data_IF_199621296494
#
_entry.id   IF_199621296494
#
_cell.length_a   1.000
_cell.length_b   1.000
_cell.length_c   1.000
_cell.angle_alpha   90.00
_cell.angle_beta   90.00
_cell.angle_gamma   90.00
#
_symmetry.space_group_name_H-M   'P 1'
#
loop_
_entity.id
_entity.type
_entity.pdbx_description
1 polymer ?
#
# COMPACT_ATOMS: atom_id res chain seq x y z
N UNK A 1 -28.11 -56.35 -23.00
CA UNK A 1 -27.64 -56.20 -21.70
C UNK A 1 -26.49 -54.54 -21.89
N UNK A 2 -27.40 -53.41 -21.10
CA UNK A 2 -26.86 -52.34 -22.17
C UNK A 2 -26.11 -51.52 -20.91
N UNK A 3 -24.58 -51.40 -20.78
CA UNK A 3 -23.67 -51.07 -19.87
C UNK A 3 -23.75 -49.49 -19.74
N UNK A 4 -24.13 -48.83 -18.87
CA UNK A 4 -24.15 -47.17 -18.10
C UNK A 4 -22.60 -46.90 -17.94
N UNK A 5 -22.21 -46.78 -18.95
CA UNK A 5 -20.64 -45.61 -18.40
C UNK A 5 -20.75 -44.19 -17.59
N UNK A 6 -20.26 -44.42 -16.37
CA UNK A 6 -20.54 -43.24 -15.70
C UNK A 6 -19.13 -42.79 -16.21
N UNK A 7 -19.25 -41.40 -16.57
CA UNK A 7 -18.22 -40.96 -16.61
C UNK A 7 -17.94 -40.23 -15.11
N UNK A 8 -16.66 -40.19 -14.65
CA UNK A 8 -16.55 -39.54 -13.44
C UNK A 8 -15.69 -38.27 -13.93
N UNK A 9 -16.20 -36.91 -13.67
CA UNK A 9 -15.64 -35.54 -13.90
C UNK A 9 -14.06 -35.94 -13.25
N UNK A 10 -13.21 -35.40 -14.14
CA UNK A 10 -11.69 -35.64 -13.77
C UNK A 10 -11.78 -34.45 -12.70
N UNK A 11 -10.91 -34.85 -11.65
CA UNK A 11 -11.10 -34.12 -10.51
C UNK A 11 -9.67 -33.86 -10.87
N UNK A 12 -9.23 -33.24 -11.77
CA UNK A 12 -7.70 -32.44 -12.23
C UNK A 12 -7.95 -30.94 -12.76
N UNK A 13 -9.01 -30.56 -12.26
CA UNK A 13 -9.02 -29.30 -13.06
C UNK A 13 -8.63 -28.43 -12.29
N UNK A 14 -7.51 -27.86 -12.50
CA UNK A 14 -6.93 -26.72 -11.89
C UNK A 14 -7.57 -25.42 -11.32
N UNK A 15 -7.14 -25.19 -9.88
CA UNK A 15 -8.29 -24.59 -9.54
C UNK A 15 -8.55 -23.06 -10.21
N UNK A 16 -9.57 -23.05 -10.67
CA UNK A 16 -9.69 -21.35 -11.13
C UNK A 16 -9.26 -20.09 -10.87
N UNK A 17 -8.64 -19.12 -11.50
CA UNK A 17 -7.73 -18.26 -10.77
C UNK A 17 -8.74 -17.40 -10.01
N UNK A 18 -8.58 -17.04 -8.63
CA UNK A 18 -9.24 -16.37 -8.07
C UNK A 18 -8.60 -14.48 -8.78
N UNK A 19 -9.71 -14.14 -9.25
CA UNK A 19 -9.93 -12.79 -9.49
C UNK A 19 -9.55 -11.83 -8.57
N UNK A 20 -8.86 -11.00 -8.33
CA UNK A 20 -8.74 -10.12 -7.52
C UNK A 20 -10.60 -9.73 -6.62
N UNK A 21 -10.72 -9.74 -5.69
CA UNK A 21 -11.96 -8.67 -5.21
C UNK A 21 -11.64 -7.32 -6.27
N UNK A 22 -12.91 -6.58 -6.35
CA UNK A 22 -13.26 -5.53 -7.22
C UNK A 22 -12.68 -3.95 -6.73
N UNK A 23 -12.57 -4.15 -5.03
CA UNK A 23 -11.94 -3.40 -4.51
C UNK A 23 -9.97 -3.42 -4.11
N UNK A 24 -9.66 -4.87 -4.73
CA UNK A 24 -8.06 -4.70 -4.49
C UNK A 24 -7.55 -4.08 -6.04
N UNK A 25 -6.21 -3.73 -5.37
CA UNK A 25 -5.08 -2.84 -6.02
C UNK A 25 -4.09 -4.09 -6.10
N UNK A 26 -3.72 -5.57 -7.07
CA UNK A 26 -2.71 -6.19 -6.94
C UNK A 26 -1.58 -5.63 -7.26
N UNK A 27 -0.23 -6.21 -6.71
CA UNK A 27 0.99 -5.98 -6.92
C UNK A 27 1.35 -7.09 -7.29
N UNK A 28 3.07 -7.30 -7.82
CA UNK A 28 3.80 -7.53 -8.70
C UNK A 28 3.64 -9.10 -7.86
N UNK A 29 3.20 -9.43 -6.60
CA UNK A 29 3.16 -11.33 -5.46
C UNK A 29 4.01 -10.81 -4.75
N UNK A 30 5.05 -10.33 -4.88
CA UNK A 30 6.16 -10.34 -3.93
C UNK A 30 5.33 -8.81 -2.51
N UNK A 31 5.36 -8.09 -3.37
CA UNK A 31 4.81 -6.80 -2.53
C UNK A 31 3.31 -7.46 -2.24
N UNK A 32 2.58 -7.25 -1.28
CA UNK A 32 1.23 -7.32 -0.70
C UNK A 32 0.49 -6.12 -1.78
N UNK A 33 -0.75 -6.36 -2.36
CA UNK A 33 -1.55 -5.74 -2.90
C UNK A 33 -2.03 -4.83 -1.79
N UNK A 34 -2.79 -3.64 -2.19
CA UNK A 34 -3.58 -2.48 -1.35
C UNK A 34 -5.30 -2.97 -1.59
N UNK A 35 -5.99 -3.34 -0.46
CA UNK A 35 -7.56 -3.20 -0.54
C UNK A 35 -8.28 -1.57 -0.02
N UNK A 36 -8.80 -1.21 -1.26
CA UNK A 36 -9.02 0.06 -1.31
C UNK A 36 -9.91 0.62 -0.26
N UNK A 37 -10.99 -0.30 0.39
CA UNK A 37 -11.97 0.08 1.42
C UNK A 37 -10.61 -0.42 3.05
N UNK A 38 -10.08 -0.80 3.22
CA UNK A 38 -8.67 -0.58 4.77
C UNK A 38 -8.19 0.46 4.43
N UNK A 39 -8.26 0.94 3.32
CA UNK A 39 -7.25 2.43 2.79
C UNK A 39 -8.22 3.32 3.19
N UNK A 40 -9.43 3.35 2.73
CA UNK A 40 -10.09 4.38 3.42
C UNK A 40 -10.36 4.15 5.01
N UNK A 41 -10.63 2.95 5.51
CA UNK A 41 -10.68 3.27 7.04
C UNK A 41 -9.47 3.59 7.51
N UNK A 42 -8.35 3.84 7.26
CA UNK A 42 -7.50 4.21 7.52
C UNK A 42 -6.67 5.17 7.29
N UNK A 43 -6.98 6.29 5.96
CA UNK A 43 -6.49 7.29 6.07
C UNK A 43 -7.92 7.92 5.50
N UNK A 44 -8.37 9.49 5.83
CA UNK A 44 -9.77 10.20 4.87
C UNK A 44 -9.30 10.26 3.98
N UNK A 45 -10.10 9.63 2.89
CA UNK A 45 -10.07 9.78 1.42
C UNK A 45 -10.94 10.07 1.40
N UNK A 46 -11.68 11.31 0.14
CA UNK A 46 -13.34 11.88 0.03
C UNK A 46 -14.06 10.64 -0.70
N UNK A 47 -15.10 10.04 -0.29
CA UNK A 47 -15.93 9.18 -1.10
C UNK A 47 -16.48 9.72 -2.52
N UNK A 48 -15.87 8.88 -3.22
CA UNK A 48 -16.84 8.85 -4.67
C UNK A 48 -15.95 8.53 -5.84
N UNK A 49 -14.53 8.83 -5.87
CA UNK A 49 -13.47 8.80 -6.77
C UNK A 49 -12.76 7.36 -7.06
N UNK A 50 -13.34 6.39 -7.18
CA UNK A 50 -12.82 4.84 -6.85
C UNK A 50 -11.36 4.68 -7.67
N UNK A 51 -11.72 5.01 -9.12
CA UNK A 51 -10.47 4.87 -10.25
C UNK A 51 -9.25 5.87 -9.82
N UNK A 52 -9.65 6.99 -9.45
CA UNK A 52 -8.61 7.99 -9.10
C UNK A 52 -8.00 7.73 -7.79
N UNK A 53 -8.49 6.84 -7.14
CA UNK A 53 -7.84 6.14 -5.61
C UNK A 53 -6.81 5.07 -5.95
N UNK A 54 -7.81 4.37 -6.95
CA UNK A 54 -6.76 3.16 -7.33
C UNK A 54 -5.82 3.62 -8.38
N UNK A 55 -5.56 4.69 -9.26
CA UNK A 55 -4.55 5.17 -9.65
C UNK A 55 -3.55 5.75 -8.65
N UNK A 56 -4.03 6.87 -7.41
CA UNK A 56 -2.92 6.83 -6.48
C UNK A 56 -1.98 6.04 -6.06
N UNK A 57 -3.27 4.74 -5.26
CA UNK A 57 -2.32 3.60 -5.43
C UNK A 57 -1.64 2.99 -5.40
N UNK A 58 -1.73 2.90 -7.27
CA UNK A 58 -0.67 2.38 -8.05
C UNK A 58 0.17 2.57 -8.36
N UNK A 59 0.47 4.62 -8.21
CA UNK A 59 1.54 5.13 -8.09
C UNK A 59 2.19 4.88 -7.35
N UNK A 60 1.57 5.09 -5.95
CA UNK A 60 2.05 4.78 -4.69
C UNK A 60 2.95 4.07 -4.27
N UNK A 61 2.23 2.57 -5.22
CA UNK A 61 2.94 1.15 -5.09
C UNK A 61 4.57 1.02 -5.58
N UNK A 62 4.33 2.13 -6.88
CA UNK A 62 5.47 2.39 -7.28
C UNK A 62 6.36 2.57 -6.86
N UNK A 63 6.08 4.12 -6.64
CA UNK A 63 7.39 4.84 -5.73
C UNK A 63 8.15 4.40 -5.02
N UNK A 64 7.41 3.30 -3.43
CA UNK A 64 7.53 3.01 -2.66
C UNK A 64 8.34 1.78 -3.10
N UNK A 65 8.15 0.49 -3.93
CA UNK A 65 8.97 -0.81 -4.65
C UNK A 65 9.80 0.21 -5.25
N UNK A 66 9.97 1.03 -5.96
CA UNK A 66 11.38 1.72 -6.93
C UNK A 66 12.08 2.15 -5.45
N UNK A 67 11.49 2.92 -4.73
CA UNK A 67 12.67 3.33 -3.33
C UNK A 67 13.63 1.72 -2.76
N UNK A 68 12.59 0.99 -2.34
CA UNK A 68 12.83 -0.06 -1.77
C UNK A 68 13.33 -1.32 -2.82
N UNK A 69 13.74 -1.24 -3.92
CA UNK A 69 14.12 -2.04 -5.16
C UNK A 69 15.79 -2.86 -4.82
N UNK A 70 16.50 -2.03 -4.38
CA UNK A 70 17.64 -3.01 -3.40
C UNK A 70 18.01 -3.17 -2.35
N UNK A 71 16.99 -3.64 -1.49
CA UNK A 71 16.37 -3.91 -0.22
C UNK A 71 15.99 -5.01 -0.50
N UNK A 72 14.46 -5.13 -1.07
CA UNK A 72 14.47 -6.22 -2.34
C UNK A 72 14.75 -7.15 -2.72
N UNK A 73 16.17 -6.56 -3.55
CA UNK A 73 16.65 -7.72 -4.58
C UNK A 73 17.60 -8.37 -3.39
N UNK A 74 18.28 -8.01 -2.42
CA UNK A 74 18.61 -8.26 -1.41
C UNK A 74 18.08 -9.74 -0.54
N UNK A 75 16.58 -9.16 0.07
CA UNK A 75 15.84 -10.74 0.13
C UNK A 75 15.58 -11.74 -0.68
N UNK A 76 15.11 -11.20 -1.96
CA UNK A 76 15.07 -12.65 -3.02
C UNK A 76 16.00 -12.94 -3.41
N UNK A 77 17.38 -12.68 -2.71
CA UNK A 77 18.95 -13.20 -2.89
C UNK A 77 18.47 -14.17 -1.70
N UNK A 78 18.42 -13.74 -0.77
CA UNK A 78 18.17 -14.99 0.55
C UNK A 78 17.27 -16.07 0.12
N UNK A 79 16.49 -15.71 -0.72
CA UNK A 79 14.99 -16.80 -0.85
C UNK A 79 14.18 -16.57 -0.60
N UNK A 80 13.78 -15.22 -0.46
CA UNK A 80 12.53 -14.43 0.15
C UNK A 80 11.34 -14.79 -1.01
N UNK A 81 10.38 -15.40 -1.40
CA UNK A 81 9.38 -15.36 -2.46
C UNK A 81 8.45 -14.18 -2.16
N UNK A 82 8.22 -13.77 -1.19
CA UNK A 82 7.16 -12.62 -0.75
C UNK A 82 7.74 -11.89 0.24
N UNK A 83 7.00 -11.10 0.35
CA UNK A 83 7.26 -9.98 1.89
C UNK A 83 7.03 -10.79 3.08
N UNK A 84 6.10 -11.39 3.11
CA UNK A 84 5.28 -11.58 4.25
C UNK A 84 6.14 -12.78 4.89
N UNK A 85 7.18 -13.42 4.06
CA UNK A 85 8.25 -14.47 4.04
C UNK A 85 9.19 -13.90 4.75
N UNK A 86 9.76 -12.82 4.73
CA UNK A 86 11.22 -12.23 5.71
C UNK A 86 11.01 -11.46 6.62
N UNK A 87 11.32 -12.67 7.57
CA UNK A 87 11.24 -12.32 9.21
C UNK A 87 11.43 -10.81 9.86
N UNK A 88 10.21 -10.56 10.19
CA UNK A 88 10.55 -9.39 11.07
C UNK A 88 10.67 -9.48 12.12
N UNK A 89 11.14 -8.17 13.40
CA UNK A 89 11.83 -7.87 14.05
C UNK A 89 10.11 -8.59 15.18
N UNK A 90 9.01 -7.69 14.60
CA UNK A 90 7.80 -8.37 15.53
C UNK A 90 6.66 -8.77 14.85
N UNK A 91 5.98 -9.38 15.33
CA UNK A 91 4.71 -9.22 14.24
C UNK A 91 3.05 -8.63 15.46
N UNK A 92 2.32 -8.16 15.13
CA UNK A 92 1.66 -7.29 15.14
C UNK A 92 0.22 -7.29 14.30
N UNK A 93 -0.75 -8.09 14.91
CA UNK A 93 -2.33 -8.44 14.17
C UNK A 93 -1.74 -9.06 13.25
N UNK A 94 -1.23 -10.38 13.43
CA UNK A 94 -0.95 -11.29 12.39
C UNK A 94 0.35 -10.83 11.12
N UNK A 95 0.29 -9.76 11.09
CA UNK A 95 1.63 -9.36 10.21
C UNK A 95 2.70 -8.88 10.69
N UNK A 96 4.20 -8.56 9.82
CA UNK A 96 5.41 -8.42 10.29
C UNK A 96 5.22 -7.07 10.21
N UNK A 97 6.52 -6.27 10.90
CA UNK A 97 6.39 -5.23 11.10
C UNK A 97 6.99 -4.83 9.40
N UNK A 98 7.80 -5.42 8.35
CA UNK A 98 8.37 -5.06 6.91
C UNK A 98 6.59 -4.79 6.73
N UNK A 99 5.76 -5.45 6.70
CA UNK A 99 3.87 -5.53 6.20
C UNK A 99 3.42 -4.56 6.52
N UNK A 100 3.73 -4.26 7.97
CA UNK A 100 2.97 -2.87 8.50
C UNK A 100 3.77 -1.34 7.88
N UNK A 101 4.83 -1.60 7.72
CA UNK A 101 5.61 -0.24 7.49
C UNK A 101 5.39 -0.09 5.90
N UNK A 102 4.76 -1.05 4.63
CA UNK A 102 4.81 -1.38 3.91
C UNK A 102 3.17 -0.73 3.56
N UNK A 103 2.43 -1.15 4.27
CA UNK A 103 1.24 -0.21 4.41
C UNK A 103 0.72 0.87 4.96
N UNK A 104 1.75 1.02 5.56
CA UNK A 104 2.16 2.87 6.32
C UNK A 104 2.35 3.42 5.16
N UNK A 105 3.68 3.23 4.81
CA UNK A 105 4.32 4.24 3.54
C UNK A 105 3.27 4.26 2.31
N UNK A 106 2.32 3.15 2.10
CA UNK A 106 1.62 3.55 0.25
C UNK A 106 0.41 4.80 0.41
N UNK A 107 -0.21 3.65 1.95
CA UNK A 107 -1.30 4.72 2.67
C UNK A 107 -0.82 6.24 2.92
N UNK A 108 0.69 6.59 3.63
CA UNK A 108 0.73 7.95 3.26
C UNK A 108 1.29 8.61 2.45
N UNK A 109 1.69 7.63 0.94
CA UNK A 109 1.64 8.88 -0.18
C UNK A 109 0.02 8.78 -0.45
N UNK A 110 -0.91 8.18 -0.60
CA UNK A 110 -2.21 7.99 -1.27
C UNK A 110 -2.33 9.03 -0.28
N UNK A 111 -2.24 9.28 0.99
CA UNK A 111 -3.19 10.78 1.52
C UNK A 111 -2.50 11.82 1.26
N UNK A 112 -1.35 12.25 1.25
CA UNK A 112 -0.61 13.17 0.95
C UNK A 112 -0.99 13.29 -0.33
N UNK A 113 -0.67 12.95 -2.07
CA UNK A 113 -1.05 13.13 -2.99
C UNK A 113 -2.88 13.81 -2.69
N UNK A 114 -3.79 13.42 -1.99
CA UNK A 114 -4.87 13.31 -2.36
C UNK A 114 -5.39 14.58 -1.14
N UNK A 115 -4.47 14.61 -0.31
CA UNK A 115 -4.50 15.77 0.49
C UNK A 115 -4.08 17.38 -0.48
N UNK A 116 -2.85 17.05 -0.99
CA UNK A 116 -2.42 18.21 -1.77
C UNK A 116 -3.66 18.94 -3.40
N UNK A 117 -4.34 17.70 -4.12
CA UNK A 117 -4.73 18.31 -4.33
C UNK A 117 -6.63 18.23 -4.20
N UNK A 118 -6.51 18.20 -2.29
CA UNK A 118 -7.79 18.85 -2.10
C UNK A 118 -7.55 20.97 -1.60
N UNK A 119 -5.91 20.97 -1.57
CA UNK A 119 -5.73 22.05 -1.34
C UNK A 119 -6.12 23.73 -2.76
N UNK A 120 -5.70 22.73 -3.61
CA UNK A 120 -5.76 23.83 -4.59
C UNK A 120 -6.82 24.45 -5.36
N UNK A 121 -8.31 23.81 -4.80
CA UNK A 121 -9.22 24.87 -5.11
C UNK A 121 -10.00 25.67 -3.98
N UNK A 122 -9.41 25.82 -3.12
CA UNK A 122 -9.63 26.82 -1.94
C UNK A 122 -9.21 28.18 -1.74
N UNK A 123 -9.35 29.00 -2.98
CA UNK A 123 -8.27 30.33 -2.59
C UNK A 123 -9.57 31.50 -1.93
N UNK A 124 -9.99 31.07 -1.13
CA UNK A 124 -10.94 32.15 -0.27
C UNK A 124 -10.20 32.29 1.35
N UNK A 125 -10.72 33.51 1.74
CA UNK A 125 -10.14 34.43 2.68
C UNK A 125 -10.55 33.38 3.74
N UNK A 126 -11.49 32.36 3.99
CA UNK A 126 -12.12 31.72 5.18
C UNK A 126 -11.22 30.19 4.69
N UNK A 127 -10.61 30.16 3.97
CA UNK A 127 -9.59 28.77 3.57
C UNK A 127 -8.43 29.14 4.22
N UNK A 128 -7.71 30.15 4.51
CA UNK A 128 -6.36 30.44 4.73
C UNK A 128 -6.02 29.72 6.10
N UNK A 129 -6.88 29.63 7.49
CA UNK A 129 -6.43 28.97 8.20
C UNK A 129 -6.68 26.93 7.92
N UNK A 130 -7.65 26.87 7.37
CA UNK A 130 -7.96 24.99 6.83
C UNK A 130 -6.79 24.98 5.35
N UNK A 131 -6.34 25.74 4.76
CA UNK A 131 -5.18 25.59 4.24
C UNK A 131 -3.80 25.18 4.46
N UNK A 132 -3.63 26.03 5.94
CA UNK A 132 -2.55 25.39 6.60
C UNK A 132 -2.61 24.12 7.21
N UNK A 133 -3.85 23.70 7.75
CA UNK A 133 -4.12 22.53 8.49
C UNK A 133 -4.10 21.06 7.36
N UNK A 134 -4.51 21.78 6.50
CA UNK A 134 -4.44 20.86 5.00
C UNK A 134 -2.87 20.33 4.63
N UNK A 135 -2.06 21.73 4.42
CA UNK A 135 -0.43 21.42 4.51
C UNK A 135 0.10 20.81 5.40
N UNK A 136 -0.46 20.86 6.92
CA UNK A 136 0.15 20.36 7.86
C UNK A 136 0.63 18.68 8.21
N UNK A 137 -1.04 18.38 7.19
CA UNK A 137 -1.57 16.95 7.35
C UNK A 137 -0.30 16.61 6.10
N UNK A 138 -0.46 17.03 5.03
CA UNK A 138 0.24 16.30 3.83
C UNK A 138 2.16 16.07 4.37
N UNK A 139 2.33 17.44 5.04
CA UNK A 139 3.49 17.06 5.88
C UNK A 139 4.10 16.06 6.47
N UNK A 140 2.89 15.77 7.83
CA UNK A 140 3.00 14.62 8.32
C UNK A 140 3.17 13.37 7.96
N UNK A 141 2.14 13.12 6.62
CA UNK A 141 2.15 11.82 5.55
C UNK A 141 3.15 11.81 4.83
N UNK A 142 3.96 13.06 4.45
CA UNK A 142 5.35 12.85 3.81
C UNK A 142 6.52 12.32 4.52
N UNK A 143 6.22 12.94 5.63
CA UNK A 143 7.11 12.11 7.05
C UNK A 143 6.97 11.16 7.65
N UNK A 144 5.72 10.53 7.17
CA UNK A 144 5.64 8.89 7.61
C UNK A 144 5.92 7.90 6.55
N UNK A 145 6.05 8.44 5.24
CA UNK A 145 6.51 7.92 4.19
C UNK A 145 8.27 7.81 4.35
N UNK A 146 9.08 8.85 4.57
CA UNK A 146 10.48 8.95 4.77
C UNK A 146 10.84 7.62 5.99
N UNK A 147 9.82 7.74 7.67
CA UNK A 147 10.33 7.01 8.22
C UNK A 147 9.86 5.57 7.78
N UNK A 148 8.77 4.82 7.30
CA UNK A 148 8.69 3.94 6.99
C UNK A 148 9.69 3.24 6.36
N UNK A 149 9.90 3.99 4.99
CA UNK A 149 11.40 3.69 4.20
C UNK A 149 12.93 3.49 4.83
N UNK A 150 12.77 4.41 6.04
CA UNK A 150 14.26 4.66 6.64
C UNK A 150 13.87 3.08 8.11
N UNK A 151 13.14 2.68 7.83
CA UNK A 151 12.56 1.84 8.85
C UNK A 151 12.76 0.51 8.47
N UNK A 152 12.67 0.05 6.86
CA UNK A 152 12.85 -0.85 6.27
C UNK A 152 14.34 -0.93 5.85
N UNK A 153 14.96 0.02 5.64
CA UNK A 153 16.46 -0.19 5.36
C UNK A 153 17.39 0.26 6.85
N UNK A 154 16.57 0.37 8.46
CA UNK A 154 17.35 0.33 9.18
C UNK A 154 17.69 0.81 9.43
N UNK A 155 17.96 2.73 8.64
CA UNK A 155 17.99 3.79 8.95
C UNK A 155 17.68 4.87 10.23
N UNK A 156 18.37 5.65 10.99
CA UNK A 156 18.32 6.32 11.53
C UNK A 156 17.26 6.93 11.15
N UNK A 157 16.46 7.78 12.29
CA UNK A 157 14.87 9.03 12.15
C UNK A 157 15.77 9.88 11.97
N UNK A 158 16.23 10.80 10.80
CA UNK A 158 16.58 11.58 11.27
C UNK A 158 15.18 13.45 10.93
N UNK A 159 15.12 13.80 12.02
CA UNK A 159 14.46 14.85 11.84
C UNK A 159 15.23 15.91 11.95
N UNK A 160 15.16 16.73 10.76
CA UNK A 160 16.24 17.64 11.02
C UNK A 160 15.01 19.16 11.35
N UNK A 161 15.13 19.65 12.40
CA UNK A 161 14.79 20.55 12.87
C UNK A 161 15.75 22.08 11.73
N UNK A 162 14.51 22.88 10.58
CA UNK A 162 15.41 24.06 10.54
C UNK A 162 15.50 25.06 11.77
N UNK A 163 16.84 25.60 12.26
CA UNK A 163 16.71 26.61 12.97
C UNK A 163 16.52 27.80 12.26
#
# INVERSE_FOLDING_TARGET
MTGISFNLPDDDAAPAPVLPAADDVPCDGWWPGVNLGALRDAVRVPSGETERLRDAVRQAMLDIAGELAAWRADQVAAGYAKLADVPGRIVVDGKSDYELRWFRAVYSVVAADVGERAVGPQLSSAGADRLEALRADVDVHLRNVAFAVRDFLGKPRIVAEAL
#
